data_IF_535015986736
#
_entry.id   IF_535015986736
#
_cell.length_a   1.000
_cell.length_b   1.000
_cell.length_c   1.000
_cell.angle_alpha   90.00
_cell.angle_beta   90.00
_cell.angle_gamma   90.00
#
_symmetry.space_group_name_H-M   'P 1'
#
loop_
_entity.id
_entity.type
_entity.pdbx_description
1 polymer ?
#
# COMPACT_ATOMS: atom_id res chain seq x y z
N UNK A 1 -31.37 9.79 12.95
CA UNK A 1 -31.48 8.56 12.60
C UNK A 1 -30.04 7.60 12.74
N UNK A 2 -30.27 6.64 12.96
CA UNK A 2 -28.55 5.92 12.75
C UNK A 2 -28.80 4.94 11.58
N UNK A 3 -27.75 4.42 10.73
CA UNK A 3 -28.09 3.38 9.14
C UNK A 3 -27.78 1.92 10.57
N UNK A 4 -28.64 1.25 9.71
CA UNK A 4 -28.79 -0.06 9.98
C UNK A 4 -27.77 -0.34 9.36
N UNK A 5 -26.94 -1.84 9.57
CA UNK A 5 -26.13 -3.14 9.64
C UNK A 5 -26.16 -2.87 7.69
N UNK A 6 -27.47 -3.26 7.70
CA UNK A 6 -27.55 -3.77 5.70
C UNK A 6 -27.18 -2.20 4.84
N UNK A 7 -27.89 -1.12 5.66
CA UNK A 7 -26.79 -0.06 4.92
C UNK A 7 -25.81 0.08 4.69
N UNK A 8 -25.26 0.20 6.20
CA UNK A 8 -23.30 -0.30 6.23
C UNK A 8 -23.13 -1.15 4.87
N UNK A 9 -23.44 -2.31 4.53
CA UNK A 9 -23.20 -3.24 3.76
C UNK A 9 -23.55 -2.51 2.69
N UNK A 10 -24.38 -1.72 2.14
CA UNK A 10 -24.87 -0.95 0.73
C UNK A 10 -23.25 -0.38 0.44
N UNK A 11 -23.03 0.51 1.28
CA UNK A 11 -22.13 1.37 1.45
C UNK A 11 -20.74 0.98 0.75
N UNK A 12 -20.60 -0.30 1.68
CA UNK A 12 -19.00 -1.01 1.44
C UNK A 12 -19.22 -1.60 -0.46
N UNK A 13 -20.60 -1.93 -0.59
CA UNK A 13 -20.73 -2.13 -2.05
C UNK A 13 -20.68 -0.89 -2.73
N UNK A 14 -20.86 0.01 -2.42
CA UNK A 14 -21.48 1.27 -3.48
C UNK A 14 -19.25 1.60 -3.18
N UNK A 15 -18.66 1.79 -2.62
CA UNK A 15 -17.43 2.17 -2.58
C UNK A 15 -16.42 1.18 -3.71
N UNK A 16 -16.84 0.09 -3.35
CA UNK A 16 -16.61 -1.12 -4.64
C UNK A 16 -16.79 -0.90 -6.02
N UNK A 17 -18.26 -0.67 -6.07
CA UNK A 17 -18.58 0.15 -7.58
C UNK A 17 -18.21 0.85 -8.51
N UNK A 18 -17.24 1.99 -7.63
CA UNK A 18 -16.12 3.37 -7.71
C UNK A 18 -15.04 3.01 -7.62
N UNK A 19 -14.67 1.55 -8.05
CA UNK A 19 -13.18 1.39 -8.22
C UNK A 19 -12.50 0.87 -6.98
N UNK A 20 -12.88 1.03 -5.55
CA UNK A 20 -12.26 1.41 -4.23
C UNK A 20 -11.72 0.12 -3.83
N UNK A 21 -10.75 -0.46 -4.08
CA UNK A 21 -10.61 -2.28 -3.72
C UNK A 21 -10.11 -2.59 -2.29
N UNK A 22 -9.48 -1.40 -2.05
CA UNK A 22 -8.76 -1.75 -0.52
C UNK A 22 -9.44 -1.55 0.50
N UNK A 23 -9.25 -2.10 1.34
CA UNK A 23 -10.62 -2.88 2.26
C UNK A 23 -10.36 -1.30 3.53
N UNK A 24 -8.97 -1.00 3.84
CA UNK A 24 -8.82 0.20 5.02
C UNK A 24 -8.98 1.44 4.31
N UNK A 25 -9.38 1.86 3.22
CA UNK A 25 -9.73 2.61 2.19
C UNK A 25 -11.83 2.54 2.32
N UNK A 26 -12.27 1.79 1.91
CA UNK A 26 -13.48 1.65 1.62
C UNK A 26 -13.78 1.85 3.60
N UNK A 27 -13.69 1.59 4.29
CA UNK A 27 -13.57 1.01 5.37
C UNK A 27 -13.81 2.95 6.29
N UNK A 28 -12.63 3.27 5.86
CA UNK A 28 -12.44 5.27 5.68
C UNK A 28 -13.50 6.34 5.03
N UNK A 29 -13.63 5.77 3.99
CA UNK A 29 -15.20 6.03 2.75
C UNK A 29 -15.89 5.73 3.49
N UNK A 30 -16.64 4.67 3.81
CA UNK A 30 -17.59 3.78 4.78
C UNK A 30 -18.30 4.86 6.02
N UNK A 31 -17.14 5.27 6.66
CA UNK A 31 -17.50 6.17 7.91
C UNK A 31 -17.63 7.49 8.05
N UNK A 32 -16.98 8.36 6.57
CA UNK A 32 -17.57 9.16 5.92
C UNK A 32 -18.94 9.10 5.53
N UNK A 33 -19.26 8.45 4.78
CA UNK A 33 -20.81 8.46 3.78
C UNK A 33 -21.45 8.37 5.22
N UNK A 34 -21.43 7.41 5.77
CA UNK A 34 -22.48 6.98 7.15
C UNK A 34 -22.43 8.25 8.02
N UNK A 35 -21.50 9.03 8.45
CA UNK A 35 -21.90 10.15 9.48
C UNK A 35 -22.37 11.31 8.88
N UNK A 36 -21.69 11.42 7.54
CA UNK A 36 -21.96 12.61 6.15
C UNK A 36 -24.04 12.30 6.37
N UNK A 37 -24.20 11.18 5.89
CA UNK A 37 -25.68 10.54 5.59
C UNK A 37 -26.60 10.99 7.50
N UNK A 38 -25.96 10.53 8.27
CA UNK A 38 -27.05 10.31 9.90
C UNK A 38 -26.93 12.31 9.63
N UNK A 39 -25.95 13.33 9.61
CA UNK A 39 -25.84 14.53 9.48
C UNK A 39 -27.10 15.17 8.29
N UNK A 40 -27.04 14.43 7.48
CA UNK A 40 -28.25 14.94 6.19
C UNK A 40 -29.33 14.46 7.00
N UNK A 41 -29.73 13.28 7.48
CA UNK A 41 -31.15 12.65 8.27
C UNK A 41 -31.46 13.75 9.50
N UNK A 42 -30.55 14.66 9.72
CA UNK A 42 -31.10 15.52 10.88
C UNK A 42 -31.36 16.69 10.70
N UNK A 43 -31.18 17.39 9.38
CA UNK A 43 -31.39 18.54 8.71
C UNK A 43 -32.93 17.82 7.93
N UNK A 44 -32.80 16.75 7.62
CA UNK A 44 -33.92 16.65 6.22
C UNK A 44 -34.64 14.97 6.91
N UNK A 45 -35.48 14.66 7.81
CA UNK A 45 -35.81 13.24 8.01
C UNK A 45 -36.47 12.37 7.20
N UNK A 46 -36.95 13.34 5.96
CA UNK A 46 -37.92 12.44 5.19
C UNK A 46 -37.25 11.99 3.86
N UNK A 47 -35.71 12.10 3.81
CA UNK A 47 -35.12 11.88 2.93
C UNK A 47 -34.58 10.14 3.16
N UNK A 48 -35.32 9.59 1.30
CA UNK A 48 -34.39 8.21 1.82
C UNK A 48 -32.83 7.79 1.73
N UNK A 49 -32.50 6.98 2.28
CA UNK A 49 -31.27 6.66 2.04
C UNK A 49 -30.10 6.84 0.88
N UNK A 50 -30.86 6.38 -0.08
CA UNK A 50 -30.30 6.47 -1.80
C UNK A 50 -30.24 7.89 -2.15
N UNK A 51 -31.08 8.92 -1.94
CA UNK A 51 -31.12 10.20 -1.86
C UNK A 51 -30.06 11.20 -0.61
N UNK A 52 -30.17 10.65 0.32
CA UNK A 52 -28.93 11.00 1.34
C UNK A 52 -27.22 10.29 0.71
N UNK A 53 -27.52 9.05 0.77
CA UNK A 53 -26.22 8.30 -0.28
C UNK A 53 -25.49 9.48 -1.60
N UNK A 54 -26.72 9.67 -2.29
CA UNK A 54 -26.39 10.92 -3.65
C UNK A 54 -26.00 11.74 -3.47
N UNK A 55 -26.31 12.87 -1.93
CA UNK A 55 -26.37 14.16 -1.53
C UNK A 55 -24.81 14.05 -1.13
N UNK A 56 -24.44 12.67 -0.55
CA UNK A 56 -23.69 12.99 0.40
C UNK A 56 -21.79 12.71 -0.63
N UNK A 57 -22.29 11.73 -1.36
CA UNK A 57 -21.46 11.42 -2.34
C UNK A 57 -20.79 12.31 -3.46
N UNK A 58 -21.96 13.33 -4.01
CA UNK A 58 -22.01 14.65 -4.65
C UNK A 58 -20.45 15.56 -3.80
N UNK A 59 -20.46 15.32 -2.76
CA UNK A 59 -19.50 16.31 -2.09
C UNK A 59 -18.01 15.56 -1.81
N UNK A 60 -18.15 14.22 -2.30
CA UNK A 60 -16.78 14.52 -3.17
C UNK A 60 -16.15 15.16 -4.12
N UNK A 61 -16.80 15.65 -4.91
CA UNK A 61 -16.75 16.25 -6.14
C UNK A 61 -16.77 15.53 -7.57
N UNK A 62 -15.84 16.19 -8.63
CA UNK A 62 -15.78 15.26 -9.84
C UNK A 62 -15.26 14.19 -10.00
N UNK A 63 -14.40 14.19 -9.12
CA UNK A 63 -13.07 12.98 -9.42
C UNK A 63 -13.96 11.58 -8.22
N UNK A 64 -14.86 12.13 -7.54
CA UNK A 64 -15.15 11.36 -6.43
C UNK A 64 -14.39 10.90 -5.48
N UNK A 65 -14.45 9.26 -4.99
CA UNK A 65 -13.78 8.97 -4.45
C UNK A 65 -12.30 8.62 -4.74
N UNK A 66 -11.39 9.21 -5.97
CA UNK A 66 -10.37 9.14 -6.43
C UNK A 66 -9.60 9.67 -5.68
N UNK A 67 -9.87 10.89 -5.28
CA UNK A 67 -8.88 12.32 -4.39
C UNK A 67 -8.92 11.72 -3.14
N UNK A 68 -9.97 10.76 -1.98
CA UNK A 68 -9.63 10.80 -1.44
C UNK A 68 -8.15 9.33 -1.17
N UNK A 69 -8.41 8.66 -2.29
CA UNK A 69 -7.91 7.06 -1.92
C UNK A 69 -6.22 7.87 -2.93
N UNK A 70 -6.00 8.58 -3.97
CA UNK A 70 -5.10 8.96 -3.91
C UNK A 70 -3.61 10.25 -2.58
N UNK A 71 -4.92 10.64 -1.67
CA UNK A 71 -4.62 11.41 -0.52
C UNK A 71 -4.11 10.68 0.56
N UNK A 72 -4.55 9.27 0.77
CA UNK A 72 -4.54 8.20 1.51
C UNK A 72 -3.00 7.69 1.00
N UNK A 73 -2.72 7.74 -0.43
CA UNK A 73 -1.73 6.47 -1.16
C UNK A 73 -0.84 7.50 -0.59
N UNK A 74 -0.72 8.69 -1.07
CA UNK A 74 0.24 9.85 -1.04
C UNK A 74 1.19 9.47 0.57
N UNK A 75 -0.21 9.34 1.33
CA UNK A 75 0.14 9.40 3.41
C UNK A 75 0.84 8.36 3.46
N UNK A 76 -0.03 7.29 3.06
CA UNK A 76 0.41 6.10 3.38
C UNK A 76 2.52 6.15 2.94
N UNK A 77 2.64 5.98 1.76
CA UNK A 77 4.04 6.14 0.97
C UNK A 77 4.97 6.89 1.90
N UNK A 78 4.36 8.62 1.71
CA UNK A 78 5.27 8.96 2.87
C UNK A 78 5.55 8.35 4.45
N UNK A 79 4.77 7.67 4.82
CA UNK A 79 5.37 7.54 6.38
C UNK A 79 6.31 6.48 5.93
N UNK A 80 5.80 5.23 4.98
CA UNK A 80 6.70 3.94 4.64
C UNK A 80 7.89 4.47 4.40
N UNK A 81 8.05 5.57 3.17
CA UNK A 81 9.69 6.22 3.39
C UNK A 81 10.12 6.79 4.28
N UNK A 82 9.39 7.28 5.38
CA UNK A 82 9.91 7.77 6.88
C UNK A 82 10.57 6.58 7.85
N UNK A 83 9.88 5.56 7.84
CA UNK A 83 10.22 4.38 7.99
C UNK A 83 11.29 3.50 7.60
N UNK A 84 11.52 3.44 6.55
CA UNK A 84 12.97 3.31 5.47
C UNK A 84 13.76 4.04 5.78
N UNK A 85 13.72 5.42 5.99
CA UNK A 85 14.85 6.18 6.18
C UNK A 85 15.27 6.25 7.78
N UNK A 86 14.06 6.02 8.41
CA UNK A 86 14.89 5.66 9.62
C UNK A 86 15.30 4.81 10.16
N UNK A 87 15.42 3.87 9.61
CA UNK A 87 16.21 2.36 9.48
C UNK A 87 17.40 2.44 8.54
N UNK A 88 17.34 3.08 7.48
CA UNK A 88 19.10 3.51 6.76
C UNK A 88 19.25 4.58 7.76
N UNK A 89 19.22 5.31 8.42
CA UNK A 89 20.35 5.66 9.43
C UNK A 89 20.55 5.28 10.08
N UNK A 90 19.61 4.36 10.48
CA UNK A 90 20.49 3.28 11.78
C UNK A 90 21.59 2.11 11.40
N UNK A 91 21.33 1.88 10.29
CA UNK A 91 22.66 1.23 9.14
C UNK A 91 23.88 2.11 9.10
N UNK A 92 23.64 3.34 9.22
CA UNK A 92 24.69 4.41 8.76
C UNK A 92 25.37 4.56 10.50
N UNK A 93 24.95 4.23 11.77
CA UNK A 93 25.89 3.72 12.88
C UNK A 93 27.32 3.58 13.01
N UNK A 94 27.98 4.30 12.87
CA UNK A 94 29.70 3.67 13.19
C UNK A 94 29.87 2.15 13.20
N UNK A 95 29.48 1.44 14.02
CA UNK A 95 29.49 -0.01 14.12
C UNK A 95 29.45 -0.86 12.92
N UNK A 96 27.98 -0.66 12.52
CA UNK A 96 27.00 -0.88 11.22
C UNK A 96 28.13 -0.73 10.20
N UNK A 97 28.73 0.53 9.84
CA UNK A 97 29.30 0.73 8.64
C UNK A 97 31.19 0.44 8.41
N UNK A 98 31.64 0.14 10.00
CA UNK A 98 33.01 -0.47 9.41
C UNK A 98 32.54 -2.01 9.26
N UNK A 99 31.74 -2.50 9.89
CA UNK A 99 31.68 -4.47 9.45
C UNK A 99 30.98 -4.22 8.38
N UNK A 100 30.61 -3.52 7.27
CA UNK A 100 29.92 -3.51 6.01
C UNK A 100 31.33 -2.95 5.40
N UNK A 101 31.81 -2.02 5.54
CA UNK A 101 33.28 -1.37 5.25
C UNK A 101 34.28 -2.37 4.96
N UNK A 102 34.19 -3.21 5.95
CA UNK A 102 35.50 -4.41 6.20
C UNK A 102 34.78 -5.37 5.08
N UNK A 103 33.71 -5.85 5.41
CA UNK A 103 33.54 -7.09 4.54
C UNK A 103 33.50 -6.61 3.36
N UNK A 104 32.90 -5.59 2.74
CA UNK A 104 33.23 -5.02 1.30
C UNK A 104 34.46 -5.31 0.54
N UNK A 105 35.50 -4.60 1.56
CA UNK A 105 37.00 -4.61 1.59
C UNK A 105 37.42 -5.86 1.07
N UNK A 106 36.81 -6.74 2.14
CA UNK A 106 37.29 -8.22 2.08
C UNK A 106 37.02 -9.07 0.58
N UNK A 107 35.66 -8.76 0.54
CA UNK A 107 34.73 -10.06 -0.74
C UNK A 107 35.61 -8.81 -2.04
N UNK A 108 36.36 -7.39 -1.94
CA UNK A 108 36.97 -6.63 -3.39
C UNK A 108 38.09 -7.89 -2.95
N UNK A 109 38.77 -7.97 -2.17
CA UNK A 109 40.22 -8.60 -2.25
C UNK A 109 39.98 -10.41 -2.06
N UNK A 110 38.94 -10.43 -2.33
CA UNK A 110 38.70 -11.94 -2.85
C UNK A 110 38.14 -12.03 -4.42
N UNK A 111 37.56 -11.09 -4.76
CA UNK A 111 37.30 -10.98 -6.08
C UNK A 111 38.19 -10.97 -7.35
N UNK A 112 38.93 -10.35 -6.59
CA UNK A 112 40.41 -9.97 -7.34
C UNK A 112 41.67 -11.19 -7.32
N UNK A 113 41.36 -12.49 -6.81
CA UNK A 113 41.84 -13.35 -6.90
C UNK A 113 41.10 -14.39 -7.82
N UNK A 114 39.86 -14.44 -7.77
CA UNK A 114 38.77 -15.41 -8.93
C UNK A 114 39.08 -14.84 -9.99
N UNK A 115 38.86 -15.54 -11.17
CA UNK A 115 38.41 -15.48 -12.83
C UNK A 115 37.14 -14.94 -12.65
N UNK A 116 36.92 -13.73 -13.55
CA UNK A 116 35.63 -13.08 -13.82
C UNK A 116 34.62 -14.00 -13.84
N UNK A 117 34.59 -14.80 -14.41
CA UNK A 117 33.45 -16.07 -14.47
C UNK A 117 33.18 -16.38 -12.89
N UNK A 118 33.78 -16.54 -12.42
CA UNK A 118 33.49 -17.32 -11.14
C UNK A 118 33.04 -15.68 -10.31
N UNK A 119 33.16 -14.95 -10.29
CA UNK A 119 32.59 -13.48 -10.25
C UNK A 119 31.17 -13.52 -10.43
N UNK A 120 31.38 -13.22 -11.70
CA UNK A 120 29.82 -13.19 -12.24
C UNK A 120 28.60 -14.66 -12.20
N UNK A 121 29.17 -15.75 -11.74
CA UNK A 121 28.53 -16.93 -11.02
C UNK A 121 27.97 -16.65 -9.88
N UNK A 122 29.12 -15.84 -8.73
CA UNK A 122 28.50 -15.72 -7.13
C UNK A 122 26.76 -14.71 -7.53
N UNK A 123 27.68 -13.44 -8.16
CA UNK A 123 27.09 -12.16 -8.50
C UNK A 123 25.39 -13.05 -9.20
N UNK A 124 25.47 -13.85 -9.92
CA UNK A 124 24.34 -14.45 -10.22
C UNK A 124 23.40 -15.40 -9.01
N UNK A 125 24.17 -16.13 -8.60
CA UNK A 125 23.75 -16.85 -7.68
C UNK A 125 22.99 -16.00 -6.10
N UNK A 126 23.54 -14.91 -6.16
CA UNK A 126 23.21 -13.94 -5.21
C UNK A 126 21.51 -13.31 -6.02
N UNK A 127 21.38 -12.62 -6.56
CA UNK A 127 20.62 -12.21 -7.83
C UNK A 127 19.15 -13.39 -7.85
N UNK A 128 19.58 -14.92 -7.62
CA UNK A 128 18.65 -15.49 -8.30
C UNK A 128 18.09 -15.99 -6.78
N UNK A 129 18.78 -15.94 -6.18
CA UNK A 129 18.31 -16.30 -4.25
C UNK A 129 17.69 -15.27 -3.82
N UNK A 130 17.96 -14.00 -4.14
CA UNK A 130 17.15 -12.22 -3.78
C UNK A 130 15.57 -12.92 -4.45
N UNK A 131 15.88 -13.14 -5.80
CA UNK A 131 14.36 -13.54 -6.52
C UNK A 131 13.92 -14.38 -6.04
N UNK A 132 14.15 -15.52 -5.82
CA UNK A 132 13.50 -16.71 -4.97
C UNK A 132 12.96 -16.48 -3.73
N UNK A 133 13.76 -15.73 -2.72
CA UNK A 133 13.04 -15.25 -1.81
C UNK A 133 12.02 -13.90 -2.02
N UNK A 134 12.01 -13.33 -3.05
CA UNK A 134 10.51 -12.15 -3.40
C UNK A 134 9.63 -12.66 -3.77
N UNK A 135 9.63 -13.84 -4.66
CA UNK A 135 8.24 -14.62 -5.07
C UNK A 135 7.67 -15.29 -4.58
N UNK A 136 8.31 -16.32 -3.37
CA UNK A 136 8.14 -16.55 -1.76
C UNK A 136 7.01 -15.82 -1.06
N UNK A 137 7.75 -14.38 -0.94
CA UNK A 137 7.01 -13.54 -0.18
C UNK A 137 5.90 -12.87 -0.34
N UNK A 138 5.91 -12.75 -1.64
CA UNK A 138 4.66 -12.12 -2.82
C UNK A 138 3.51 -13.31 -2.84
N UNK A 139 4.07 -14.59 -2.81
CA UNK A 139 3.25 -16.09 -3.00
C UNK A 139 2.43 -16.06 -1.14
N UNK A 140 3.38 -15.69 -0.66
CA UNK A 140 2.53 -15.87 1.36
C UNK A 140 1.35 -14.47 1.28
N UNK A 141 2.14 -13.01 0.49
CA UNK A 141 1.12 -12.28 1.13
C UNK A 141 -0.11 -12.34 0.20
N UNK A 142 -0.33 -12.94 -1.19
CA UNK A 142 -1.41 -13.15 -2.33
C UNK A 142 -2.28 -14.33 -1.29
N UNK A 143 -1.45 -15.32 -0.67
CA UNK A 143 -2.58 -16.57 -0.10
C UNK A 143 -2.63 -15.56 1.32
N UNK A 144 -2.50 -14.87 2.15
CA UNK A 144 -2.89 -14.01 3.14
C UNK A 144 -4.01 -13.34 2.66
N UNK A 145 -3.70 -12.58 1.18
CA UNK A 145 -5.00 -11.24 1.16
C UNK A 145 -6.13 -12.75 0.53
N UNK A 146 -6.00 -13.95 0.04
CA UNK A 146 -7.35 -14.21 -0.07
C UNK A 146 -7.71 -15.35 0.70
N UNK A 147 -7.10 -15.42 1.69
CA UNK A 147 -7.75 -16.34 3.29
C UNK A 147 -8.70 -15.37 3.75
N UNK A 148 -8.11 -14.10 4.12
CA UNK A 148 -9.04 -12.56 4.68
C UNK A 148 -10.23 -12.76 3.42
N UNK A 149 -9.99 -12.77 2.20
CA UNK A 149 -10.82 -11.76 1.35
C UNK A 149 -10.68 -10.41 1.27
N UNK A 150 -9.70 -9.51 1.56
CA UNK A 150 -9.76 -8.44 1.97
C UNK A 150 -7.87 -8.03 1.55
N UNK A 151 -8.06 -7.03 0.64
CA UNK A 151 -6.84 -6.38 -0.21
C UNK A 151 -6.58 -5.11 1.03
N UNK A 152 -5.23 -5.09 1.60
CA UNK A 152 -4.80 -3.51 2.00
C UNK A 152 -3.56 -2.90 1.24
N UNK A 153 -3.77 -1.54 1.25
CA UNK A 153 -3.24 -0.33 0.27
C UNK A 153 -2.03 -0.63 0.65
N UNK A 154 -1.58 -0.35 2.22
CA UNK A 154 0.00 -0.50 2.58
C UNK A 154 1.06 -1.83 1.90
N UNK A 155 -0.05 -2.81 2.51
CA UNK A 155 0.30 -4.67 1.65
C UNK A 155 0.74 -4.27 0.19
N UNK A 156 -0.52 -3.43 -0.74
CA UNK A 156 0.33 -3.47 -2.31
C UNK A 156 1.36 -2.56 -2.55
N UNK A 157 1.54 -1.53 -2.02
CA UNK A 157 2.49 -0.30 -2.02
C UNK A 157 3.60 -0.61 -1.49
N UNK A 158 3.97 -1.62 -0.61
CA UNK A 158 5.15 -2.00 0.05
C UNK A 158 5.47 -3.16 -1.31
N UNK A 159 4.47 -3.74 -1.70
CA UNK A 159 5.14 -5.24 -2.25
C UNK A 159 5.35 -4.96 -4.00
N UNK A 160 4.73 -3.61 -4.68
CA UNK A 160 4.44 -3.08 -5.82
C UNK A 160 5.56 -2.21 -6.34
N UNK A 161 5.89 -1.47 -4.55
CA UNK A 161 6.99 -0.01 -4.66
C UNK A 161 8.64 -0.84 -5.08
N UNK A 162 8.73 -2.12 -3.97
CA UNK A 162 10.07 -2.88 -4.04
C UNK A 162 10.25 -3.40 -5.68
N UNK A 163 9.53 -3.33 -6.67
CA UNK A 163 10.10 -4.38 -7.95
C UNK A 163 10.01 -2.77 -9.03
N UNK A 164 9.05 -2.00 -8.74
CA UNK A 164 9.23 -0.76 -9.95
C UNK A 164 9.28 0.31 -9.46
N UNK A 165 10.49 0.42 -8.88
CA UNK A 165 10.92 1.68 -8.41
C UNK A 165 9.74 3.45 -8.34
N UNK A 166 8.86 3.02 -7.69
CA UNK A 166 8.06 3.87 -6.76
C UNK A 166 7.85 5.07 -7.58
N UNK A 167 7.61 5.04 -8.79
CA UNK A 167 7.29 6.28 -9.95
C UNK A 167 6.20 5.83 -10.63
N UNK A 168 5.64 5.14 -10.53
CA UNK A 168 4.44 4.98 -11.71
C UNK A 168 3.12 4.51 -11.05
N UNK A 169 2.58 5.56 -10.41
CA UNK A 169 1.75 5.33 -9.42
C UNK A 169 0.18 6.57 -10.08
N UNK A 170 0.80 6.69 -11.78
CA UNK A 170 -0.52 7.28 -11.97
C UNK A 170 -0.95 6.16 -13.66
N UNK A 171 -1.70 4.91 -12.73
CA UNK A 171 -2.09 4.41 -13.88
C UNK A 171 -3.47 5.56 -14.74
N UNK A 172 -2.93 5.97 -15.43
CA UNK A 172 -4.17 6.89 -16.38
C UNK A 172 -5.04 5.33 -17.05
N UNK A 173 -5.55 5.75 -16.46
CA UNK A 173 -7.45 5.06 -16.85
C UNK A 173 -8.12 4.65 -15.50
#
# INVERSE_FOLDING_TARGET
MKLTPQQIQQLYKFTRQHYVEHYDVQTELVDHLANDIEQIWLEKPNLSFEAARAISFKKFGVFGFMDVYGAKQSALQKKYLKILWLHAKDWFKLPKIMVTTTLFYFFYLGLGKFDQDFALIILGIIIVFGLLKHILLLRKVKKRQKLRGEKWLLEDLIFRGLFFGGITGVNLF
#
